data_IF_624075722420
#
_entry.id   IF_624075722420
#
_cell.length_a   1.000
_cell.length_b   1.000
_cell.length_c   1.000
_cell.angle_alpha   90.00
_cell.angle_beta   90.00
_cell.angle_gamma   90.00
#
_symmetry.space_group_name_H-M   'P 1'
#
loop_
_entity.id
_entity.type
_entity.pdbx_description
1 polymer ?
#
# COMPACT_ATOMS: atom_id res chain seq x y z
N UNK A 1 -7.96 30.27 17.98
CA UNK A 1 -6.45 30.82 18.60
C UNK A 1 -5.56 29.86 19.13
N UNK A 2 -6.13 29.23 20.27
CA UNK A 2 -5.10 28.48 20.92
C UNK A 2 -4.49 27.64 20.15
N UNK A 3 -4.55 26.82 18.96
CA UNK A 3 -3.76 26.23 18.50
C UNK A 3 -2.92 26.83 17.57
N UNK A 4 -3.24 27.37 16.89
CA UNK A 4 -2.04 28.44 16.29
C UNK A 4 -1.25 29.01 17.33
N UNK A 5 -1.29 29.14 18.46
CA UNK A 5 -0.25 29.78 19.44
C UNK A 5 0.78 28.41 19.98
N UNK A 6 0.05 27.22 20.03
CA UNK A 6 0.34 25.88 20.05
C UNK A 6 1.38 25.62 19.13
N UNK A 7 1.23 25.69 18.05
CA UNK A 7 2.28 25.48 16.69
C UNK A 7 3.10 26.63 16.67
N UNK A 8 2.94 28.01 16.90
CA UNK A 8 4.17 28.98 17.45
C UNK A 8 5.06 28.65 18.31
N UNK A 9 4.69 28.50 19.57
CA UNK A 9 5.44 28.05 20.56
C UNK A 9 6.24 26.65 20.13
N UNK A 10 5.70 25.68 19.71
CA UNK A 10 6.33 24.59 18.89
C UNK A 10 7.28 24.66 18.25
N UNK A 11 7.04 25.56 17.05
CA UNK A 11 8.05 26.58 16.10
C UNK A 11 8.75 26.65 16.79
N UNK A 12 9.11 27.18 17.35
CA UNK A 12 9.90 28.24 18.46
C UNK A 12 10.35 27.17 19.05
N UNK A 13 10.32 26.21 19.95
CA UNK A 13 11.20 25.65 20.58
C UNK A 13 11.69 24.44 19.71
N UNK A 14 11.17 24.28 18.62
CA UNK A 14 12.08 23.31 17.55
C UNK A 14 13.02 24.17 16.70
N UNK A 15 12.83 25.15 16.67
CA UNK A 15 13.91 26.16 15.89
C UNK A 15 14.95 26.72 16.97
N UNK A 16 14.83 26.71 18.28
CA UNK A 16 15.46 26.84 19.31
C UNK A 16 16.83 25.42 20.06
N UNK A 17 15.73 24.40 19.89
CA UNK A 17 16.64 22.80 19.50
C UNK A 17 17.60 22.92 18.47
N UNK A 18 17.04 23.51 17.37
CA UNK A 18 18.12 23.25 16.43
C UNK A 18 19.46 24.16 16.78
N UNK A 19 19.50 24.74 17.53
CA UNK A 19 20.95 25.75 17.74
C UNK A 19 22.06 25.12 18.54
N UNK A 20 21.28 23.91 19.55
CA UNK A 20 21.86 23.43 20.71
C UNK A 20 22.35 21.72 20.41
N UNK A 21 22.00 21.61 19.23
CA UNK A 21 22.45 20.11 18.52
C UNK A 21 23.42 20.92 17.56
N UNK A 22 24.09 21.00 16.63
CA UNK A 22 25.20 21.58 15.78
C UNK A 22 26.44 20.75 16.47
N UNK A 23 26.70 20.29 17.06
CA UNK A 23 27.91 20.02 17.31
C UNK A 23 28.25 18.86 16.19
N UNK A 24 29.45 19.49 16.01
CA UNK A 24 30.56 18.25 14.75
C UNK A 24 30.05 17.03 15.18
N UNK A 25 29.02 16.27 14.08
CA UNK A 25 28.86 15.01 13.97
C UNK A 25 30.51 14.45 13.47
N UNK A 26 30.71 13.06 14.05
CA UNK A 26 31.77 12.57 13.84
C UNK A 26 31.23 12.15 12.50
N UNK A 27 32.61 12.18 11.85
CA UNK A 27 32.37 11.43 10.61
C UNK A 27 32.05 10.05 10.47
N UNK A 28 31.01 9.63 10.70
CA UNK A 28 30.34 8.53 10.90
C UNK A 28 30.26 8.00 9.64
N UNK A 29 30.62 7.01 9.08
CA UNK A 29 30.84 6.25 7.85
C UNK A 29 29.66 6.19 7.54
N UNK A 30 28.87 6.87 6.18
CA UNK A 30 27.20 6.35 6.01
C UNK A 30 27.32 4.93 5.95
N UNK A 31 26.57 4.48 6.18
CA UNK A 31 26.56 2.66 6.49
C UNK A 31 24.84 2.36 5.20
N UNK A 32 24.16 3.72 5.40
CA UNK A 32 23.15 3.28 4.48
C UNK A 32 23.10 3.24 3.12
N UNK A 33 24.27 3.06 2.44
CA UNK A 33 24.09 3.01 1.38
C UNK A 33 24.04 1.55 0.62
N UNK A 34 24.15 0.59 1.70
CA UNK A 34 23.61 -1.39 1.22
C UNK A 34 22.31 -1.01 1.94
N UNK A 35 21.84 -2.22 1.50
CA UNK A 35 20.43 -2.70 1.93
C UNK A 35 20.58 -2.96 3.17
N UNK A 36 20.15 -2.79 4.25
CA UNK A 36 19.70 -3.94 5.66
C UNK A 36 19.44 -5.03 5.29
N UNK A 37 20.60 -5.64 6.18
CA UNK A 37 20.42 -7.58 6.54
C UNK A 37 19.42 -7.81 6.23
N UNK A 38 18.38 -7.16 6.81
CA UNK A 38 16.75 -8.12 6.74
C UNK A 38 15.64 -7.79 5.28
N UNK A 39 16.49 -6.88 4.60
CA UNK A 39 15.95 -6.72 3.23
C UNK A 39 16.64 -7.33 2.09
N UNK A 40 17.92 -7.49 2.52
CA UNK A 40 18.59 -8.69 1.49
C UNK A 40 17.83 -9.55 1.26
N UNK A 41 17.53 -10.05 -0.18
CA UNK A 41 17.52 -11.06 -0.96
C UNK A 41 15.59 -10.77 -0.87
N UNK A 42 14.98 -9.72 -0.05
CA UNK A 42 13.95 -9.80 -0.51
C UNK A 42 13.12 -8.81 -1.77
N UNK A 43 12.03 -9.53 -2.09
CA UNK A 43 11.51 -8.35 -3.10
C UNK A 43 10.33 -8.43 -3.42
N UNK A 44 9.39 -7.07 -4.34
CA UNK A 44 8.36 -7.01 -4.87
C UNK A 44 7.98 -7.40 -5.92
N UNK A 45 7.09 -7.76 -6.61
CA UNK A 45 6.84 -7.97 -8.15
C UNK A 45 5.33 -7.18 -7.96
N UNK A 46 5.10 -6.92 -9.55
CA UNK A 46 4.25 -6.07 -10.04
C UNK A 46 3.64 -6.77 -11.29
N UNK A 47 2.20 -7.56 -11.42
CA UNK A 47 2.24 -8.25 -12.56
C UNK A 47 0.66 -7.90 -12.74
N UNK A 48 0.17 -7.92 -14.09
CA UNK A 48 -0.93 -7.80 -14.63
C UNK A 48 -1.18 -9.03 -15.83
N UNK A 49 -2.64 -9.32 -16.13
CA UNK A 49 -3.17 -10.37 -16.71
C UNK A 49 -4.29 -10.76 -17.22
N UNK A 50 -4.89 -12.04 -17.67
CA UNK A 50 -5.93 -12.31 -17.86
C UNK A 50 -6.25 -13.04 -16.55
N UNK A 51 -7.81 -12.84 -16.50
CA UNK A 51 -8.09 -13.72 -15.15
C UNK A 51 -9.68 -14.05 -15.67
N UNK A 52 -9.97 -15.53 -15.38
CA UNK A 52 -11.53 -16.16 -15.70
C UNK A 52 -12.03 -16.70 -14.39
N UNK A 53 -13.49 -16.37 -14.28
CA UNK A 53 -14.06 -16.52 -13.06
C UNK A 53 -15.30 -16.69 -13.38
N UNK A 54 -16.38 -17.65 -13.31
CA UNK A 54 -17.64 -18.07 -14.40
C UNK A 54 -18.69 -17.15 -13.68
N UNK A 55 -18.36 -15.86 -13.24
CA UNK A 55 -19.72 -14.98 -12.63
C UNK A 55 -20.78 -15.08 -13.27
N UNK A 56 -22.08 -15.14 -12.96
CA UNK A 56 -23.47 -16.01 -14.04
C UNK A 56 -24.60 -15.39 -13.05
N UNK A 57 -25.95 -15.94 -13.49
CA UNK A 57 -26.85 -15.73 -12.84
C UNK A 57 -27.15 -16.89 -11.62
N UNK A 58 -25.95 -17.47 -11.61
CA UNK A 58 -25.77 -18.49 -10.40
C UNK A 58 -25.32 -17.52 -8.97
N UNK A 59 -25.01 -16.68 -8.97
CA UNK A 59 -24.62 -16.20 -7.64
C UNK A 59 -25.76 -14.73 -7.49
N UNK A 60 -26.79 -15.18 -8.09
CA UNK A 60 -27.68 -14.67 -7.38
C UNK A 60 -28.59 -15.60 -6.59
N UNK A 61 -28.82 -14.74 -5.35
CA UNK A 61 -29.80 -15.32 -4.48
C UNK A 61 -31.81 -15.88 -4.81
N UNK A 62 -32.67 -16.53 -4.60
CA UNK A 62 -33.36 -16.82 -5.11
C UNK A 62 -34.57 -15.70 -5.27
N UNK A 63 -35.31 -15.58 -6.23
CA UNK A 63 -35.81 -14.13 -6.45
C UNK A 63 -35.13 -13.05 -6.98
N UNK A 64 -33.91 -12.94 -7.48
CA UNK A 64 -33.62 -12.19 -8.32
C UNK A 64 -33.00 -12.94 -9.94
N UNK A 65 -32.72 -11.87 -10.83
CA UNK A 65 -32.68 -11.87 -11.94
C UNK A 65 -32.20 -10.84 -12.62
N UNK A 66 -30.45 -10.83 -13.35
CA UNK A 66 -30.04 -9.96 -13.83
C UNK A 66 -30.57 -9.79 -15.66
N UNK A 67 -30.64 -8.93 -16.28
CA UNK A 67 -30.67 -8.84 -17.60
C UNK A 67 -29.43 -9.25 -18.38
N UNK A 68 -28.38 -8.94 -17.60
CA UNK A 68 -26.64 -9.40 -18.36
C UNK A 68 -25.65 -9.37 -16.97
N UNK A 69 -25.11 -10.08 -17.30
CA UNK A 69 -23.70 -9.81 -16.50
C UNK A 69 -22.60 -9.77 -17.19
N UNK A 70 -21.72 -8.74 -16.62
CA UNK A 70 -20.70 -8.28 -17.49
C UNK A 70 -19.25 -8.91 -16.44
N UNK A 71 -18.85 -9.14 -16.96
CA UNK A 71 -17.50 -10.04 -16.34
C UNK A 71 -16.14 -9.54 -16.81
N UNK A 72 -15.41 -8.75 -16.09
CA UNK A 72 -14.09 -8.32 -16.85
C UNK A 72 -13.00 -9.25 -16.56
N UNK A 73 -12.08 -9.24 -17.56
CA UNK A 73 -10.80 -10.18 -17.53
C UNK A 73 -9.72 -10.17 -17.07
N UNK A 74 -9.46 -8.21 -17.05
CA UNK A 74 -8.14 -8.14 -16.49
C UNK A 74 -8.14 -8.27 -14.80
N UNK A 75 -6.57 -8.16 -15.03
CA UNK A 75 -6.27 -8.66 -13.05
C UNK A 75 -5.36 -7.79 -13.24
N UNK A 76 -5.19 -7.49 -12.00
CA UNK A 76 -3.34 -7.01 -11.35
C UNK A 76 -3.24 -8.28 -9.87
N UNK A 77 -1.79 -8.52 -9.89
CA UNK A 77 -1.35 -8.94 -9.11
C UNK A 77 -0.14 -8.11 -9.01
N UNK A 78 0.07 -8.55 -7.46
CA UNK A 78 1.40 -7.98 -6.40
C UNK A 78 1.84 -8.83 -5.82
N UNK A 79 2.94 -8.76 -5.30
CA UNK A 79 3.78 -9.74 -4.32
C UNK A 79 4.40 -8.16 -3.64
N UNK A 80 3.21 -7.52 -2.74
CA UNK A 80 3.41 -7.33 -1.47
C UNK A 80 4.99 -6.96 -1.06
N UNK A 81 5.56 -8.28 -0.73
CA UNK A 81 6.37 -8.54 0.01
C UNK A 81 7.12 -9.87 -0.33
N UNK A 82 7.88 -10.34 -0.51
CA UNK A 82 8.44 -11.46 -0.89
C UNK A 82 10.10 -11.67 -0.23
N UNK A 83 10.77 -13.05 0.43
CA UNK A 83 11.70 -13.39 0.51
C UNK A 83 12.43 -14.65 0.03
N UNK A 84 13.56 -14.38 -0.35
CA UNK A 84 14.25 -15.78 -0.87
C UNK A 84 14.99 -16.18 -0.02
N UNK A 85 14.78 -17.09 0.77
CA UNK A 85 15.40 -18.05 1.65
C UNK A 85 17.15 -18.28 1.34
N UNK A 86 16.86 -19.16 -0.35
CA UNK A 86 18.04 -19.13 -1.42
C UNK A 86 17.30 -19.30 -2.51
N UNK A 87 18.42 -20.03 -3.58
CA UNK A 87 17.79 -19.45 -4.88
C UNK A 87 16.72 -20.63 -5.12
N UNK A 88 16.45 -21.79 -4.71
CA UNK A 88 15.14 -22.61 -4.94
C UNK A 88 13.83 -21.91 -3.57
N UNK A 89 14.00 -21.43 -2.76
CA UNK A 89 12.47 -21.68 -2.15
C UNK A 89 12.55 -19.86 -1.75
N UNK A 90 11.43 -19.58 -1.62
CA UNK A 90 10.99 -18.06 -1.55
C UNK A 90 9.29 -18.07 -0.72
N UNK A 91 9.21 -17.09 -0.12
CA UNK A 91 7.38 -16.81 0.35
C UNK A 91 7.56 -15.37 0.11
N UNK A 92 6.11 -15.24 -0.23
CA UNK A 92 5.84 -14.47 -0.69
C UNK A 92 4.02 -13.67 0.09
N UNK A 93 3.83 -12.42 -0.01
CA UNK A 93 2.85 -12.12 0.85
C UNK A 93 1.98 -11.73 -0.18
N UNK A 94 0.57 -12.00 -1.25
CA UNK A 94 -0.12 -11.70 -2.40
C UNK A 94 -0.92 -10.94 -2.35
N UNK A 95 -1.41 -10.44 -2.95
CA UNK A 95 -2.82 -9.22 -3.40
C UNK A 95 -2.79 -9.35 -5.09
N UNK A 96 -4.16 -9.71 -5.04
CA UNK A 96 -4.88 -10.19 -6.60
C UNK A 96 -6.01 -9.12 -6.42
N UNK A 97 -6.32 -8.52 -7.23
CA UNK A 97 -7.72 -8.88 -7.68
C UNK A 97 -8.31 -7.91 -9.34
N UNK A 98 -9.45 -8.19 -9.97
CA UNK A 98 -9.44 -7.67 -11.36
C UNK A 98 -10.14 -6.04 -11.32
N UNK A 99 -9.24 -5.51 -11.96
CA UNK A 99 -9.20 -4.37 -12.38
C UNK A 99 -10.31 -3.09 -12.25
N UNK A 100 -11.51 -3.95 -12.64
CA UNK A 100 -12.66 -3.66 -12.88
C UNK A 100 -13.53 -4.28 -11.99
N UNK A 101 -15.06 -4.58 -11.39
CA UNK A 101 -15.97 -5.45 -10.73
C UNK A 101 -16.68 -5.81 -12.11
N UNK A 102 -17.22 -6.97 -11.56
CA UNK A 102 -18.27 -7.56 -12.04
C UNK A 102 -19.37 -6.96 -12.28
N UNK A 103 -20.47 -6.69 -13.13
CA UNK A 103 -21.32 -6.00 -13.00
C UNK A 103 -22.70 -6.79 -13.64
N UNK A 104 -23.59 -6.73 -12.56
CA UNK A 104 -25.08 -7.30 -12.68
C UNK A 104 -25.74 -6.00 -13.21
N UNK A 105 -26.42 -5.98 -14.56
CA UNK A 105 -27.41 -5.29 -15.20
C UNK A 105 -28.84 -5.39 -15.60
N UNK A 106 -29.34 -4.88 -15.13
CA UNK A 106 -31.03 -4.76 -15.16
C UNK A 106 -31.38 -5.93 -13.95
N UNK A 107 -31.03 -5.92 -13.11
CA UNK A 107 -31.62 -6.69 -11.95
C UNK A 107 -33.02 -6.43 -11.28
N UNK A 108 -34.26 -7.71 -11.53
CA UNK A 108 -35.39 -7.15 -11.56
C UNK A 108 -35.66 -6.39 -12.22
N UNK A 109 -35.25 -5.72 -13.42
CA UNK A 109 -36.30 -4.59 -14.21
C UNK A 109 -35.37 -3.59 -13.70
N UNK A 110 -34.64 -2.77 -13.00
CA UNK A 110 -33.81 -1.79 -12.48
C UNK A 110 -33.17 -1.60 -13.56
N UNK A 111 -33.02 -0.37 -14.01
CA UNK A 111 -32.06 0.31 -14.86
C UNK A 111 -31.07 0.28 -14.83
N UNK A 112 -30.21 0.15 -13.33
CA UNK A 112 -28.88 0.22 -12.87
C UNK A 112 -28.38 -0.72 -12.93
N UNK A 113 -27.17 -0.74 -12.90
CA UNK A 113 -26.06 -1.82 -12.84
C UNK A 113 -25.48 -2.06 -11.56
N UNK A 114 -25.44 -2.93 -10.38
CA UNK A 114 -24.97 -3.62 -9.21
C UNK A 114 -23.22 -4.06 -9.57
N UNK A 115 -22.65 -3.83 -8.56
CA UNK A 115 -21.12 -4.12 -8.89
C UNK A 115 -20.67 -5.10 -7.08
N UNK A 116 -20.27 -6.51 -8.02
CA UNK A 116 -19.64 -7.23 -7.37
C UNK A 116 -17.95 -7.02 -7.35
N UNK A 117 -17.31 -7.09 -5.99
CA UNK A 117 -15.64 -6.99 -5.98
C UNK A 117 -15.37 -8.18 -5.45
N UNK A 118 -14.32 -8.59 -6.07
CA UNK A 118 -13.23 -9.94 -5.65
C UNK A 118 -12.00 -9.12 -5.52
N UNK A 119 -11.42 -9.91 -4.56
CA UNK A 119 -9.92 -9.70 -3.76
C UNK A 119 -9.58 -11.47 -2.91
N UNK A 120 -8.13 -11.44 -3.47
CA UNK A 120 -7.39 -12.38 -3.36
C UNK A 120 -6.30 -11.69 -2.35
N UNK A 121 -5.91 -11.89 -0.63
CA UNK A 121 -4.94 -11.52 -0.17
C UNK A 121 -4.32 -13.11 0.20
N UNK A 122 -3.15 -13.48 -0.47
CA UNK A 122 -2.62 -14.35 0.25
C UNK A 122 -1.11 -14.68 0.65
N UNK A 123 -0.76 -15.69 0.96
CA UNK A 123 0.54 -16.27 1.86
C UNK A 123 0.99 -17.48 0.90
N UNK A 124 2.08 -17.52 -0.01
CA UNK A 124 2.15 -18.48 -0.79
C UNK A 124 4.01 -18.99 -0.08
N UNK A 125 4.36 -19.88 -0.22
CA UNK A 125 5.32 -20.79 -1.08
C UNK A 125 5.71 -20.86 -2.59
N UNK A 126 7.05 -20.61 -2.98
CA UNK A 126 7.07 -20.64 -4.17
C UNK A 126 8.53 -21.26 -4.56
N UNK A 127 8.90 -22.68 -4.86
CA UNK A 127 10.03 -23.89 -5.26
C UNK A 127 10.21 -23.18 -6.75
N UNK A 128 11.24 -23.05 -6.73
CA UNK A 128 12.08 -22.45 -8.07
C UNK A 128 12.96 -23.97 -8.52
N UNK A 129 12.94 -23.94 -9.93
CA UNK A 129 14.15 -24.92 -10.86
C UNK A 129 14.66 -24.19 -11.72
N UNK A 130 16.08 -23.57 -11.45
CA UNK A 130 16.70 -23.18 -12.86
C UNK A 130 17.04 -24.14 -13.73
N UNK A 131 16.45 -23.62 -14.98
CA UNK A 131 17.03 -24.21 -16.01
C UNK A 131 17.58 -23.93 -17.06
N UNK A 132 18.30 -22.91 -16.68
CA UNK A 132 19.25 -22.12 -17.54
C UNK A 132 19.98 -21.32 -16.22
N UNK A 133 21.31 -20.11 -16.96
CA UNK A 133 21.62 -19.80 -16.01
C UNK A 133 20.63 -18.31 -15.95
N UNK A 134 19.80 -18.15 -16.79
CA UNK A 134 18.61 -16.94 -16.68
C UNK A 134 17.07 -16.97 -16.36
N UNK A 135 17.21 -18.60 -17.22
CA UNK A 135 15.35 -18.84 -17.14
C UNK A 135 15.36 -20.10 -15.99
N UNK A 136 14.34 -19.92 -14.95
CA UNK A 136 13.92 -20.66 -14.24
C UNK A 136 12.24 -21.18 -14.10
N UNK A 137 11.91 -22.24 -13.76
CA UNK A 137 10.89 -22.83 -14.13
C UNK A 137 10.37 -22.30 -12.62
N UNK A 138 8.80 -22.39 -11.86
CA UNK A 138 8.91 -22.01 -10.75
C UNK A 138 7.04 -23.22 -10.79
N UNK A 139 7.08 -23.52 -9.13
CA UNK A 139 5.70 -23.71 -8.92
C UNK A 139 5.44 -22.78 -6.94
N UNK A 140 4.12 -22.42 -7.16
CA UNK A 140 4.04 -21.86 -5.89
C UNK A 140 2.42 -22.64 -5.25
N UNK A 141 2.30 -22.38 -4.04
CA UNK A 141 1.40 -23.41 -3.03
C UNK A 141 1.29 -22.26 -1.65
N UNK A 142 -0.12 -22.31 -1.76
CA UNK A 142 -0.33 -21.51 -0.21
C UNK A 142 -1.93 -21.35 -0.14
N UNK A 143 -2.05 -20.18 0.76
CA UNK A 143 -3.65 -19.92 1.35
C UNK A 143 -3.75 -18.60 0.71
N UNK A 144 -5.07 -17.94 0.29
CA UNK A 144 -5.56 -16.77 -0.12
C UNK A 144 -7.01 -16.70 0.66
N UNK A 145 -7.19 -15.29 1.62
CA UNK A 145 -8.44 -15.24 1.74
C UNK A 145 -9.02 -14.69 0.05
N UNK A 146 -10.16 -15.52 0.07
CA UNK A 146 -11.01 -15.00 -0.93
C UNK A 146 -12.19 -14.26 -0.51
N UNK A 147 -12.42 -12.58 -0.51
CA UNK A 147 -13.04 -12.16 -0.60
C UNK A 147 -14.50 -11.61 -1.31
N UNK A 148 -15.27 -11.82 -1.24
CA UNK A 148 -16.03 -11.30 -2.33
C UNK A 148 -17.59 -10.57 -2.01
N UNK A 149 -17.37 -9.19 -2.04
CA UNK A 149 -18.65 -8.18 -1.62
C UNK A 149 -19.87 -8.40 -2.80
N UNK A 150 -20.72 -8.82 -2.48
CA UNK A 150 -22.20 -8.53 -3.02
C UNK A 150 -22.96 -7.45 -3.00
N UNK A 151 -24.26 -7.20 -3.45
CA UNK A 151 -24.66 -6.40 -3.31
C UNK A 151 -26.16 -6.78 -2.60
N UNK A 152 -26.99 -5.72 -1.98
CA UNK A 152 -28.31 -6.04 -1.84
C UNK A 152 -29.26 -4.89 -2.32
N UNK A 153 -30.69 -5.32 -2.83
CA UNK A 153 -31.57 -4.56 -3.54
C UNK A 153 -32.46 -4.75 -2.55
N UNK A 154 -33.53 -3.52 -2.19
CA UNK A 154 -34.69 -3.25 -1.32
C UNK A 154 -34.29 -4.20 -0.13
N UNK A 155 -33.40 -4.10 0.54
CA UNK A 155 -33.13 -4.84 1.47
C UNK A 155 -32.91 -6.00 1.78
N UNK A 156 -33.23 -6.74 0.57
CA UNK A 156 -32.56 -8.22 0.40
C UNK A 156 -31.48 -8.39 -0.03
N UNK A 157 -30.78 -9.37 0.35
CA UNK A 157 -29.40 -9.59 -0.46
C UNK A 157 -29.72 -10.33 -1.45
N UNK A 158 -29.14 -9.80 -2.41
CA UNK A 158 -29.16 -10.47 -4.00
C UNK A 158 -27.75 -10.97 -4.58
N UNK A 159 -26.73 -10.25 -4.26
CA UNK A 159 -25.57 -11.66 -3.97
C UNK A 159 -24.51 -11.58 -2.80
N UNK A 160 -24.31 -12.81 -2.41
CA UNK A 160 -23.75 -12.67 -1.01
C UNK A 160 -22.56 -12.19 -0.51
N UNK A 161 -22.33 -11.78 0.24
CA UNK A 161 -20.99 -11.46 0.94
C UNK A 161 -20.14 -12.73 1.18
N UNK A 162 -18.94 -13.10 0.25
CA UNK A 162 -18.15 -14.10 1.06
C UNK A 162 -16.70 -13.91 1.44
N UNK A 163 -16.51 -15.22 2.41
CA UNK A 163 -14.95 -14.30 3.28
C UNK A 163 -14.46 -15.79 3.62
N UNK A 164 -13.49 -16.47 3.10
CA UNK A 164 -13.32 -17.77 3.38
C UNK A 164 -11.71 -18.05 3.22
N UNK A 165 -10.41 -18.49 3.70
CA UNK A 165 -9.39 -19.04 3.34
C UNK A 165 -9.63 -19.94 2.31
N UNK A 166 -9.16 -20.08 0.52
CA UNK A 166 -8.90 -20.98 0.14
C UNK A 166 -7.50 -21.26 -0.36
N UNK A 167 -6.99 -22.18 -0.92
CA UNK A 167 -5.96 -22.86 -1.19
C UNK A 167 -5.47 -22.12 -2.65
N UNK A 168 -4.23 -21.87 -2.78
CA UNK A 168 -4.11 -21.24 -3.88
C UNK A 168 -2.68 -21.96 -4.56
N UNK A 169 -2.31 -22.29 -6.00
CA UNK A 169 -1.26 -23.18 -6.86
C UNK A 169 -1.40 -22.51 -8.23
N UNK A 170 0.05 -22.65 -8.34
CA UNK A 170 0.44 -21.83 -9.61
C UNK A 170 1.32 -22.19 -9.81
N UNK A 171 1.95 -22.25 -11.11
CA UNK A 171 3.12 -22.71 -11.84
C UNK A 171 3.91 -21.24 -12.76
N UNK A 172 5.17 -21.42 -13.32
CA UNK A 172 5.43 -20.35 -14.32
C UNK A 172 6.96 -20.35 -14.72
N UNK A 173 7.53 -19.07 -15.58
CA UNK A 173 8.53 -18.65 -15.99
C UNK A 173 9.10 -17.88 -15.44
N UNK A 174 10.56 -17.48 -14.86
CA UNK A 174 10.89 -16.50 -14.89
C UNK A 174 12.08 -15.85 -15.48
N UNK A 175 12.31 -15.13 -16.11
CA UNK A 175 13.45 -14.93 -16.96
C UNK A 175 14.14 -13.79 -15.78
N UNK A 176 15.52 -14.02 -16.00
CA UNK A 176 16.47 -12.75 -15.11
C UNK A 176 16.80 -11.92 -16.26
N UNK A 177 16.72 -10.85 -15.69
CA UNK A 177 17.05 -9.69 -16.66
C UNK A 177 18.78 -8.96 -16.35
N UNK A 178 18.65 -9.15 -14.73
CA UNK A 178 19.59 -8.87 -14.03
C UNK A 178 19.88 -9.04 -12.86
N UNK A 179 20.66 -9.27 -12.07
CA UNK A 179 21.23 -9.99 -10.87
C UNK A 179 19.57 -9.12 -9.69
N UNK A 180 19.15 -8.19 -10.33
CA UNK A 180 18.05 -7.03 -9.15
C UNK A 180 16.55 -7.24 -10.21
N UNK A 181 16.56 -7.62 -11.36
CA UNK A 181 15.36 -7.68 -12.09
C UNK A 181 15.30 -8.81 -12.96
N UNK A 182 13.63 -8.82 -12.61
CA UNK A 182 13.27 -10.47 -13.36
C UNK A 182 12.14 -10.00 -14.10
N UNK A 183 11.73 -10.64 -15.46
CA UNK A 183 10.73 -10.99 -15.78
C UNK A 183 9.77 -12.58 -15.36
N UNK A 184 8.64 -12.23 -14.79
CA UNK A 184 7.69 -13.45 -14.51
C UNK A 184 6.55 -13.85 -14.87
N UNK A 185 6.51 -14.65 -15.68
CA UNK A 185 4.94 -15.06 -16.22
C UNK A 185 4.45 -16.38 -15.68
N UNK A 186 3.22 -16.18 -15.56
CA UNK A 186 2.47 -17.79 -14.89
C UNK A 186 1.20 -17.94 -14.83
N UNK A 187 0.40 -19.19 -14.31
CA UNK A 187 -1.08 -18.96 -14.33
C UNK A 187 -0.71 -19.78 -12.65
N UNK A 188 -2.01 -19.21 -12.24
CA UNK A 188 -2.32 -19.49 -10.55
C UNK A 188 -4.18 -19.92 -10.83
N UNK A 189 -4.25 -20.83 -9.83
CA UNK A 189 -5.83 -21.27 -9.53
C UNK A 189 -5.78 -21.19 -8.36
N UNK A 190 -7.27 -21.17 -8.00
CA UNK A 190 -7.99 -21.38 -7.05
C UNK A 190 -9.05 -21.86 -6.86
N UNK A 191 -9.76 -23.11 -6.11
CA UNK A 191 -10.53 -23.68 -6.31
C UNK A 191 -12.05 -22.57 -6.09
N UNK A 192 -13.34 -22.78 -6.29
CA UNK A 192 -14.69 -22.22 -5.96
C UNK A 192 -15.34 -23.16 -4.81
N UNK A 193 -16.09 -22.69 -4.40
CA UNK A 193 -16.83 -23.13 -2.87
C UNK A 193 -18.41 -23.15 -3.72
N UNK A 194 -18.66 -23.97 -3.73
CA UNK A 194 -20.18 -24.49 -4.63
C UNK A 194 -21.52 -23.63 -3.10
N UNK A 195 -21.02 -24.32 -1.99
CA UNK A 195 -21.58 -23.68 -0.68
C UNK A 195 -22.16 -21.97 -0.79
N UNK A 196 -21.32 -21.35 -1.21
CA UNK A 196 -21.12 -19.83 -1.63
C UNK A 196 -21.06 -19.01 -2.84
N UNK A 197 -21.86 -20.54 -3.78
CA UNK A 197 -21.54 -19.97 -5.15
C UNK A 197 -21.06 -19.30 -5.12
N UNK A 198 -19.40 -19.47 -4.96
CA UNK A 198 -18.46 -19.04 -5.45
C UNK A 198 -17.36 -19.46 -6.64
N UNK A 199 -17.29 -19.19 -7.75
CA UNK A 199 -16.95 -19.50 -8.73
C UNK A 199 -15.35 -20.37 -8.89
N UNK A 200 -14.79 -21.14 -9.18
CA UNK A 200 -13.08 -21.28 -9.31
C UNK A 200 -12.69 -20.01 -10.04
N UNK A 201 -11.61 -19.68 -9.58
CA UNK A 201 -10.38 -18.88 -10.21
C UNK A 201 -9.26 -19.44 -11.22
N UNK A 202 -9.30 -19.18 -12.10
CA UNK A 202 -7.73 -19.22 -13.18
C UNK A 202 -7.50 -17.95 -13.34
N UNK A 203 -5.89 -17.28 -13.14
CA UNK A 203 -5.48 -16.49 -13.57
C UNK A 203 -4.06 -16.55 -14.43
N UNK A 204 -3.76 -15.86 -15.70
CA UNK A 204 -2.37 -16.19 -16.34
C UNK A 204 -2.02 -14.49 -16.05
N UNK A 205 -0.75 -14.26 -15.07
CA UNK A 205 -0.10 -13.30 -15.44
C UNK A 205 1.34 -12.82 -15.56
N UNK A 206 1.64 -11.85 -16.17
CA UNK A 206 2.86 -11.69 -17.06
C UNK A 206 2.92 -10.14 -16.28
N UNK A 207 4.96 -9.79 -15.75
CA UNK A 207 4.98 -8.84 -15.38
C UNK A 207 6.34 -8.61 -14.49
N UNK A 208 6.87 -7.75 -13.68
CA UNK A 208 8.26 -7.61 -12.81
C UNK A 208 8.65 -7.63 -11.50
N UNK A 209 9.81 -8.42 -11.25
CA UNK A 209 10.19 -8.42 -10.08
C UNK A 209 11.61 -7.80 -9.97
N UNK A 210 11.62 -6.94 -8.92
CA UNK A 210 12.75 -6.57 -8.20
C UNK A 210 13.13 -7.41 -7.05
N UNK A 211 14.14 -7.35 -6.91
CA UNK A 211 15.36 -8.70 -6.09
C UNK A 211 15.97 -7.70 -5.15
N UNK A 212 16.20 -7.42 -3.98
CA UNK A 212 17.27 -6.31 -3.46
C UNK A 212 17.91 -7.00 -3.07
N UNK A 213 18.99 -7.72 -3.99
CA UNK A 213 20.23 -8.13 -3.72
C UNK A 213 21.24 -6.99 -3.16
N UNK A 214 22.24 -7.41 -2.26
CA UNK A 214 23.80 -6.71 -1.95
C UNK A 214 23.77 -6.31 -2.91
N UNK A 215 24.22 -4.96 -2.43
CA UNK A 215 24.81 -4.13 -3.78
C UNK A 215 26.60 -4.45 -3.86
N UNK A 216 27.02 -4.59 -5.68
CA UNK A 216 28.46 -4.33 -5.32
C UNK A 216 29.11 -3.48 -4.62
N UNK A 217 30.25 -3.63 -3.97
CA UNK A 217 30.99 -2.76 -3.36
C UNK A 217 30.99 -1.18 -4.37
N UNK A 218 31.38 -1.49 -5.64
CA UNK A 218 31.87 -0.13 -6.24
C UNK A 218 30.26 0.99 -6.37
N UNK A 219 28.78 -0.06 -6.25
CA UNK A 219 27.64 1.04 -5.74
C UNK A 219 27.22 1.56 -4.92
N UNK A 220 27.54 0.96 -3.63
CA UNK A 220 27.44 1.49 -2.24
C UNK A 220 28.73 2.86 -1.84
N UNK A 221 29.90 2.78 -2.59
CA UNK A 221 30.84 3.51 -2.91
C UNK A 221 30.39 5.33 -3.78
N UNK A 222 30.02 4.32 -4.73
CA UNK A 222 29.16 5.64 -5.43
C UNK A 222 27.97 6.39 -4.74
N UNK A 223 27.30 5.46 -4.08
CA UNK A 223 25.73 5.48 -3.29
C UNK A 223 26.48 6.66 -2.26
N UNK A 224 27.81 6.17 -1.43
CA UNK A 224 28.31 7.29 -0.67
C UNK A 224 28.89 8.66 -0.84
N UNK A 225 29.22 8.83 -1.79
CA UNK A 225 30.01 9.85 -2.98
C UNK A 225 28.64 10.57 -3.20
N UNK A 226 27.60 10.69 -2.31
CA UNK A 226 26.40 11.47 -3.12
C UNK A 226 26.34 12.86 -2.94
N UNK A 227 27.02 13.61 -2.33
CA UNK A 227 27.24 14.88 -2.49
C UNK A 227 25.94 15.52 -2.32
N UNK A 228 25.20 14.67 -1.85
CA UNK A 228 23.54 15.25 -1.14
C UNK A 228 23.17 14.99 0.60
N UNK A 229 22.68 15.55 0.75
CA UNK A 229 22.33 15.25 2.39
C UNK A 229 21.06 14.14 2.44
N UNK A 230 21.38 13.13 3.28
CA UNK A 230 20.04 12.42 3.86
C UNK A 230 19.72 12.20 4.91
N UNK A 231 18.62 12.85 5.76
CA UNK A 231 18.98 13.00 7.04
C UNK A 231 18.27 11.31 7.24
N UNK A 232 18.87 11.10 8.84
CA UNK A 232 18.85 10.03 8.98
C UNK A 232 17.53 9.78 10.21
N UNK A 233 16.94 10.23 10.93
CA UNK A 233 15.94 10.24 10.86
C UNK A 233 14.53 11.90 10.81
N UNK A 234 13.53 11.58 10.80
CA UNK A 234 12.92 12.68 10.36
C UNK A 234 11.67 12.44 12.04
N UNK A 235 11.23 13.42 12.36
CA UNK A 235 9.83 13.19 12.89
C UNK A 235 8.99 15.04 12.12
N UNK A 236 7.61 14.37 12.22
CA UNK A 236 6.85 15.10 11.66
C UNK A 236 5.29 15.38 12.75
N UNK A 237 5.13 16.59 12.72
CA UNK A 237 3.56 16.91 13.16
C UNK A 237 3.14 16.65 11.45
N UNK A 238 1.85 16.13 11.59
CA UNK A 238 0.88 16.55 10.72
C UNK A 238 -0.77 16.67 11.05
N UNK A 239 -1.03 17.57 10.40
CA UNK A 239 -2.61 18.31 10.80
C UNK A 239 -3.56 18.19 9.24
N UNK A 240 -4.98 17.68 9.68
CA UNK A 240 -5.90 18.02 8.64
C UNK A 240 -7.15 18.53 9.20
N UNK A 241 -7.13 19.36 8.31
CA UNK A 241 -8.07 20.40 8.06
C UNK A 241 -9.58 20.35 7.08
N UNK A 242 -10.04 18.79 7.05
CA UNK A 242 -10.85 18.31 6.19
C UNK A 242 -10.85 18.98 4.80
N UNK A 243 -9.69 19.33 3.94
CA UNK A 243 -9.98 20.07 3.03
C UNK A 243 -9.63 19.14 2.02
N UNK A 244 -9.64 19.33 0.59
CA UNK A 244 -9.39 18.54 -0.67
C UNK A 244 -9.69 17.61 -1.03
N UNK A 245 -10.90 16.63 -0.24
CA UNK A 245 -11.27 15.37 -0.79
C UNK A 245 -10.78 15.18 -2.46
N UNK A 246 -11.60 16.17 -3.41
CA UNK A 246 -11.24 16.30 -4.41
C UNK A 246 -10.11 15.38 -4.95
N UNK A 247 -8.87 15.91 -4.22
CA UNK A 247 -7.24 15.15 -4.72
C UNK A 247 -7.63 13.26 -4.41
N UNK A 248 -8.30 12.93 -3.12
CA UNK A 248 -8.56 11.57 -3.10
C UNK A 248 -9.51 11.12 -4.06
N UNK A 249 -10.44 11.92 -4.28
CA UNK A 249 -11.28 11.15 -5.32
C UNK A 249 -11.19 11.05 -6.97
N UNK A 250 -9.79 11.57 -7.11
CA UNK A 250 -9.40 11.79 -8.51
C UNK A 250 -8.00 10.83 -8.55
N UNK A 251 -6.97 10.35 -7.26
CA UNK A 251 -6.51 9.37 -7.32
C UNK A 251 -7.22 7.83 -6.92
N UNK A 252 -8.75 7.76 -6.53
CA UNK A 252 -9.44 6.80 -6.14
C UNK A 252 -10.28 6.82 -7.64
N UNK A 253 -10.71 7.38 -8.09
CA UNK A 253 -11.24 7.17 -9.42
C UNK A 253 -10.07 6.91 -10.89
N UNK A 254 -9.28 7.98 -10.96
CA UNK A 254 -8.58 7.79 -12.16
C UNK A 254 -7.44 7.51 -12.22
N UNK A 255 -6.89 7.29 -11.21
CA UNK A 255 -5.43 6.63 -11.01
C UNK A 255 -5.86 4.95 -10.27
N UNK A 256 -5.22 3.92 -11.25
CA UNK A 256 -5.46 2.86 -10.34
C UNK A 256 -4.96 2.34 -9.03
N UNK A 257 -4.71 2.83 -7.87
CA UNK A 257 -4.40 3.25 -6.72
C UNK A 257 -5.77 2.95 -5.75
N UNK A 258 -6.48 1.76 -5.42
CA UNK A 258 -7.29 1.77 -4.84
C UNK A 258 -7.71 1.94 -3.33
N UNK A 259 -7.53 3.48 -3.73
CA UNK A 259 -7.87 4.13 -2.51
C UNK A 259 -9.50 4.54 -2.28
N UNK A 260 -10.30 3.90 -2.50
CA UNK A 260 -11.54 3.58 -2.22
C UNK A 260 -12.20 3.93 -0.43
N UNK A 261 -13.11 4.77 -0.09
CA UNK A 261 -13.82 4.19 1.36
C UNK A 261 -14.86 5.37 1.09
N UNK A 262 -15.44 4.99 2.40
CA UNK A 262 -16.65 5.37 2.92
C UNK A 262 -16.80 6.33 3.97
N UNK A 263 -15.95 6.15 4.90
CA UNK A 263 -15.28 7.22 6.18
C UNK A 263 -14.72 8.27 5.47
N UNK A 264 -15.17 9.38 5.84
CA UNK A 264 -14.23 10.63 5.65
C UNK A 264 -13.96 11.27 6.91
N UNK A 265 -12.74 12.30 7.30
CA UNK A 265 -11.90 12.66 8.01
C UNK A 265 -12.39 14.20 8.29
N UNK A 266 -12.70 14.72 9.48
CA UNK A 266 -13.24 16.11 9.46
C UNK A 266 -11.82 16.72 9.90
N UNK A 267 -10.94 16.28 10.93
CA UNK A 267 -9.81 16.89 11.16
C UNK A 267 -9.17 15.96 12.17
N UNK A 268 -7.71 15.81 12.07
CA UNK A 268 -7.37 15.27 13.06
C UNK A 268 -5.74 16.03 12.73
N UNK A 269 -4.53 14.94 13.46
CA UNK A 269 -2.98 15.18 14.06
C UNK A 269 -2.80 13.76 13.65
N UNK A 270 -1.52 13.96 13.04
CA UNK A 270 -0.76 12.98 13.65
C UNK A 270 0.68 12.87 13.43
N UNK A 271 1.49 12.65 14.66
CA UNK A 271 2.91 12.27 14.85
C UNK A 271 3.57 10.91 14.62
N UNK A 272 4.37 11.45 13.37
CA UNK A 272 5.34 10.39 12.76
C UNK A 272 6.96 10.42 12.61
N UNK A 273 7.42 9.58 13.02
CA UNK A 273 8.59 8.92 12.86
C UNK A 273 9.60 8.22 11.90
N UNK A 274 9.94 8.84 11.28
CA UNK A 274 11.05 8.27 10.02
C UNK A 274 11.91 7.65 10.23
N UNK A 275 13.16 6.45 10.02
CA UNK A 275 14.31 6.16 9.86
C UNK A 275 14.41 6.03 8.71
N UNK A 276 16.01 6.37 8.23
CA UNK A 276 16.04 6.34 6.51
C UNK A 276 17.19 4.73 7.07
N UNK A 277 16.76 4.09 6.29
CA UNK A 277 17.68 2.68 6.64
C UNK A 277 18.35 2.60 4.84
N UNK A 278 18.38 3.60 3.67
CA UNK A 278 18.76 3.19 2.85
C UNK A 278 18.07 4.45 1.84
N UNK A 279 19.96 4.63 1.15
CA UNK A 279 19.75 5.85 0.39
C UNK A 279 20.30 5.20 -1.12
N UNK A 280 20.09 5.99 -2.05
CA UNK A 280 20.90 5.88 -3.68
C UNK A 280 21.95 7.13 -3.52
N UNK A 281 22.65 6.98 -4.53
CA UNK A 281 23.48 8.06 -4.65
C UNK A 281 22.87 10.04 -4.94
N UNK A 282 21.38 9.77 -5.42
CA UNK A 282 20.53 11.12 -5.87
C UNK A 282 19.07 11.32 -5.40
N UNK A 283 18.65 9.64 -6.04
CA UNK A 283 17.50 10.17 -6.01
C UNK A 283 15.94 9.12 -5.14
N UNK A 284 16.53 8.26 -4.62
CA UNK A 284 15.96 7.30 -3.90
C UNK A 284 16.43 7.26 -2.44
N UNK A 285 15.35 7.14 -1.25
CA UNK A 285 15.85 6.97 -0.20
C UNK A 285 14.62 5.51 0.62
N UNK A 286 14.63 4.64 1.18
CA UNK A 286 14.08 3.91 1.91
C UNK A 286 14.04 3.74 3.03
N UNK A 287 12.94 5.27 3.83
CA UNK A 287 12.59 4.91 5.10
C UNK A 287 11.65 3.78 6.10
N UNK A 288 12.14 3.73 7.22
CA UNK A 288 10.68 2.59 7.77
C UNK A 288 10.72 3.55 9.25
N UNK A 289 8.90 3.70 9.27
CA UNK A 289 8.66 4.57 10.18
C UNK A 289 7.07 4.21 10.86
N UNK A 290 6.58 5.35 12.40
CA UNK A 290 6.00 4.62 12.90
C UNK A 290 5.14 6.35 13.19
N UNK A 291 3.54 6.15 13.05
CA UNK A 291 2.91 6.88 13.51
C UNK A 291 2.11 6.72 14.82
N UNK A 292 1.21 8.14 15.15
CA UNK A 292 0.67 7.70 16.35
C UNK A 292 -0.29 8.60 15.77
N UNK A 293 -1.89 8.68 15.39
CA UNK A 293 -2.63 10.15 15.15
C UNK A 293 -4.38 9.75 15.80
N UNK A 294 -4.56 10.74 16.06
CA UNK A 294 -5.90 11.09 16.45
C UNK A 294 -7.18 12.29 15.24
N UNK A 295 -7.95 11.22 15.11
CA UNK A 295 -8.92 11.53 13.70
C UNK A 295 -10.15 11.88 14.61
N UNK A 296 -10.81 12.70 13.79
CA UNK A 296 -12.78 12.90 14.05
C UNK A 296 -13.09 12.81 12.90
N UNK A 297 -13.80 11.84 12.61
CA UNK A 297 -14.93 11.87 11.47
C UNK A 297 -15.86 12.78 11.38
N UNK A 298 -16.14 12.35 9.69
CA UNK A 298 -17.07 13.94 9.08
C UNK A 298 -18.81 14.04 9.46
N UNK A 299 -19.32 12.63 9.96
CA UNK A 299 -20.02 12.39 9.79
C UNK A 299 -21.03 12.22 11.23
N UNK A 300 -20.88 11.83 12.03
CA UNK A 300 -21.23 11.48 13.78
C UNK A 300 -19.81 11.76 14.36
N UNK A 301 -18.82 12.80 13.54
CA UNK A 301 -17.68 13.35 14.84
C UNK A 301 -17.34 12.30 15.43
N UNK A 302 -17.42 11.22 15.65
CA UNK A 302 -16.87 10.36 15.79
C UNK A 302 -14.87 10.33 15.86
N UNK A 303 -14.71 10.06 17.50
CA UNK A 303 -13.52 10.31 17.25
C UNK A 303 -12.35 8.74 17.57
N UNK A 304 -11.30 8.56 16.65
CA UNK A 304 -10.52 7.21 16.71
C UNK A 304 -9.01 7.47 16.37
N UNK A 305 -8.44 6.87 17.20
CA UNK A 305 -7.03 6.61 17.10
C UNK A 305 -6.05 5.78 16.03
N UNK A 306 -4.80 5.89 15.39
CA UNK A 306 -4.61 4.88 14.96
C UNK A 306 -2.95 4.91 15.45
N UNK A 307 -2.33 3.67 15.33
CA UNK A 307 -1.17 3.18 15.60
C UNK A 307 -0.27 2.62 14.84
N UNK A 308 0.23 2.98 13.77
CA UNK A 308 0.96 2.30 12.24
C UNK A 308 2.62 2.17 12.49
N UNK A 309 2.79 0.87 11.50
CA UNK A 309 4.30 1.21 11.04
C UNK A 309 4.40 1.05 10.18
N UNK A 310 5.24 1.50 9.07
CA UNK A 310 5.19 1.52 7.59
C UNK A 310 6.41 1.34 7.11
N UNK A 311 6.82 0.77 5.69
CA UNK A 311 7.78 1.34 4.82
C UNK A 311 7.09 2.80 3.74
N UNK A 312 8.60 3.74 3.79
CA UNK A 312 8.28 4.52 3.27
C UNK A 312 9.36 4.83 1.87
N UNK A 313 9.19 4.84 0.83
CA UNK A 313 9.42 5.31 -0.60
C UNK A 313 9.59 6.64 -0.99
N UNK A 314 10.81 7.27 -0.49
CA UNK A 314 11.04 8.42 -0.73
C UNK A 314 11.85 8.85 -1.83
N UNK A 315 11.11 9.49 -3.14
CA UNK A 315 11.85 9.99 -4.59
C UNK A 315 12.41 11.13 -4.26
N UNK A 316 13.08 11.95 -4.48
CA UNK A 316 14.06 13.37 -4.69
C UNK A 316 13.67 13.67 -6.19
N UNK A 317 12.58 14.50 -6.60
CA UNK A 317 12.27 15.14 -7.58
C UNK A 317 13.19 16.16 -7.73
N UNK A 318 13.63 17.02 -7.26
CA UNK A 318 14.70 18.54 -7.18
C UNK A 318 15.42 18.41 -6.15
N UNK A 319 16.69 18.70 -6.50
CA UNK A 319 17.73 19.11 -5.41
C UNK A 319 18.50 19.84 -5.83
N UNK A 320 18.13 21.27 -5.03
CA UNK A 320 18.64 22.67 -5.20
C UNK A 320 19.24 22.95 -3.97
N UNK A 321 20.00 24.15 -4.18
CA UNK A 321 20.90 24.96 -2.68
C UNK A 321 19.58 25.07 -1.45
N UNK A 322 18.82 26.10 -1.83
CA UNK A 322 17.49 26.17 -0.57
C UNK A 322 16.93 25.09 -0.44
N UNK A 323 16.61 23.74 -1.20
CA UNK A 323 15.57 22.62 -1.01
C UNK A 323 16.04 21.25 -1.84
N UNK A 324 15.82 20.59 -1.24
CA UNK A 324 15.27 19.11 -1.83
C UNK A 324 13.74 18.74 -1.54
N UNK A 325 13.33 18.72 -3.19
CA UNK A 325 11.93 18.21 -3.22
C UNK A 325 11.85 17.01 -3.46
N UNK A 326 10.53 16.02 -2.44
CA UNK A 326 10.44 14.81 -2.65
C UNK A 326 9.28 14.75 -2.72
N UNK A 327 8.77 13.27 -3.66
CA UNK A 327 7.54 12.52 -3.42
C UNK A 327 7.85 11.68 -2.61
N UNK A 328 7.10 10.90 -1.28
CA UNK A 328 6.54 10.10 -1.10
C UNK A 328 5.60 9.40 -0.96
N UNK A 329 5.72 7.98 -0.93
CA UNK A 329 4.56 6.16 -0.73
C UNK A 329 4.65 5.73 -0.13
N UNK A 330 3.86 5.87 1.11
CA UNK A 330 3.93 4.26 1.96
C UNK A 330 3.07 3.57 1.72
N UNK A 331 3.51 2.07 1.46
CA UNK A 331 2.51 1.17 1.24
C UNK A 331 2.21 -0.07 2.52
N UNK A 332 0.98 -0.28 2.54
CA UNK A 332 -0.09 -1.07 3.13
C UNK A 332 0.50 -1.43 4.58
N UNK A 333 1.40 0.04 5.57
CA UNK A 333 1.58 -0.16 6.54
C UNK A 333 0.40 -0.59 7.92
N UNK A 334 1.00 -1.88 8.46
CA UNK A 334 0.71 -2.44 9.54
C UNK A 334 -0.10 -1.11 10.27
N UNK A 335 -1.62 -1.45 10.88
CA UNK A 335 -1.86 -0.31 11.55
C UNK A 335 -2.92 -0.97 12.62
N UNK A 336 -2.76 -0.63 13.85
CA UNK A 336 -4.02 -0.65 14.61
C UNK A 336 -4.97 0.55 14.19
N UNK A 337 -5.93 -0.11 15.22
CA UNK A 337 -7.33 1.34 14.67
C UNK A 337 -8.03 1.06 16.20
N UNK A 338 -8.28 1.76 16.44
CA UNK A 338 -9.40 2.19 18.52
C UNK A 338 -10.66 1.98 18.01
N UNK A 339 -11.30 2.39 16.82
CA UNK A 339 -13.11 2.01 16.28
C UNK A 339 -12.66 1.12 15.11
N UNK A 340 -13.41 -0.08 15.20
CA UNK A 340 -13.82 -1.03 13.85
C UNK A 340 -15.50 -0.37 13.39
N UNK A 341 -16.10 0.90 14.20
CA UNK A 341 -17.35 1.08 13.97
C UNK A 341 -17.24 2.46 13.85
N UNK A 342 -17.39 3.40 12.73
CA UNK A 342 -17.12 4.91 12.45
C UNK A 342 -18.08 5.23 11.23
N UNK A 343 -18.60 6.57 11.70
CA UNK A 343 -20.20 6.76 11.10
C UNK A 343 -20.97 5.95 10.30
N UNK A 344 -20.93 5.19 11.33
CA UNK A 344 -22.12 3.68 11.30
C UNK A 344 -21.82 3.03 9.75
N UNK A 345 -20.24 2.67 9.78
CA UNK A 345 -19.78 1.95 8.82
C UNK A 345 -18.56 0.83 9.66
N UNK A 346 -18.61 -0.41 9.08
CA UNK A 346 -17.99 -1.07 9.37
C UNK A 346 -16.59 -0.98 8.74
N UNK A 347 -15.58 -0.74 9.63
CA UNK A 347 -13.91 -0.45 8.77
C UNK A 347 -13.33 -2.14 9.15
N UNK A 348 -14.18 -3.14 9.43
CA UNK A 348 -13.54 -4.49 9.93
C UNK A 348 -12.93 -4.25 11.15
N UNK A 349 -11.61 -5.21 11.47
CA UNK A 349 -11.52 -5.12 13.10
C UNK A 349 -10.32 -3.83 13.25
N UNK A 350 -9.83 -4.53 14.55
CA UNK A 350 -8.73 -3.31 14.66
C UNK A 350 -7.84 -3.09 14.26
N UNK A 351 -7.75 -3.82 13.37
CA UNK A 351 -6.28 -4.00 12.28
C UNK A 351 -7.01 -3.40 10.96
N UNK A 352 -5.79 -2.76 10.40
CA UNK A 352 -6.16 -2.05 9.05
C UNK A 352 -4.90 -2.05 7.73
N UNK A 353 -4.65 -1.00 6.88
CA UNK A 353 -3.29 -0.83 6.44
C UNK A 353 -3.29 0.80 6.15
N UNK A 354 -2.44 1.63 6.60
CA UNK A 354 -2.02 2.94 6.38
C UNK A 354 -1.46 2.67 5.28
N UNK A 355 -1.58 3.24 4.14
CA UNK A 355 -1.24 4.13 2.87
C UNK A 355 -1.32 5.48 3.02
N UNK A 356 -0.51 6.25 2.51
CA UNK A 356 -0.26 7.65 2.41
C UNK A 356 0.69 7.88 1.26
N UNK A 357 0.60 9.17 0.32
CA UNK A 357 1.19 9.61 -0.77
C UNK A 357 1.20 11.31 -0.46
N UNK A 358 2.62 12.09 -0.86
CA UNK A 358 2.84 13.23 -0.72
C UNK A 358 3.69 13.80 -1.37
N UNK A 359 3.90 14.94 -1.29
CA UNK A 359 5.06 16.17 -1.81
C UNK A 359 5.53 16.36 -1.06
N UNK A 360 6.90 16.91 -0.33
CA UNK A 360 7.38 17.44 0.57
C UNK A 360 8.67 18.28 0.37
N UNK A 361 9.27 18.78 1.02
CA UNK A 361 10.76 19.21 0.51
C UNK A 361 11.79 19.87 2.53
N UNK A 362 12.92 18.73 2.12
CA UNK A 362 13.41 19.64 2.67
C UNK A 362 14.08 20.78 2.73
N UNK A 363 14.10 21.63 3.68
CA UNK A 363 14.76 23.05 3.52
C UNK A 363 15.75 23.43 4.13
N UNK A 364 16.57 24.62 3.75
CA UNK A 364 17.55 25.45 4.23
C UNK A 364 18.95 24.50 3.99
N UNK A 365 20.01 24.52 4.28
CA UNK A 365 21.45 24.45 3.82
C UNK A 365 21.51 22.98 5.16
N UNK A 366 21.60 22.86 5.69
CA UNK A 366 21.49 21.45 6.67
C UNK A 366 20.42 20.54 6.47
N UNK A 367 19.43 20.92 5.65
CA UNK A 367 17.92 20.23 5.10
C UNK A 367 17.73 19.70 6.64
N UNK A 368 17.31 20.35 7.71
CA UNK A 368 16.66 19.94 9.21
C UNK A 368 14.80 20.33 8.62
N UNK A 369 14.43 21.26 8.42
CA UNK A 369 13.37 21.22 8.35
C UNK A 369 12.87 20.65 7.00
N UNK A 370 11.99 20.16 7.83
CA UNK A 370 10.91 19.25 6.72
C UNK A 370 9.35 20.21 6.25
N UNK A 371 8.97 20.31 5.31
CA UNK A 371 7.50 20.94 5.15
C UNK A 371 6.85 19.82 4.03
N UNK A 372 5.78 19.81 3.79
CA UNK A 372 4.88 18.69 2.87
C UNK A 372 3.33 18.93 3.09
N UNK A 373 2.72 17.95 2.33
CA UNK A 373 1.55 17.91 1.92
C UNK A 373 1.26 16.26 1.89
N UNK A 374 0.18 15.61 2.35
CA UNK A 374 -0.05 14.16 2.40
C UNK A 374 -1.83 14.03 1.74
N UNK A 375 -1.64 12.69 1.23
CA UNK A 375 -3.10 12.36 1.18
C UNK A 375 -3.14 10.98 2.32
N UNK A 376 -3.95 10.58 2.90
CA UNK A 376 -3.60 9.18 3.79
C UNK A 376 -4.64 8.69 3.57
N UNK A 377 -4.93 7.06 4.08
CA UNK A 377 -6.24 6.19 3.50
C UNK A 377 -5.88 5.25 4.41
N UNK A 378 -6.75 4.65 5.02
CA UNK A 378 -6.42 3.43 6.08
C UNK A 378 -7.48 2.42 5.25
N UNK A 379 -7.58 0.96 5.47
CA UNK A 379 -7.97 0.49 4.54
C UNK A 379 -7.65 -1.19 4.73
N UNK A 380 -8.56 -2.20 5.04
CA UNK A 380 -7.47 -3.65 5.09
C UNK A 380 -7.64 -4.59 3.96
N UNK A 381 -7.75 -3.95 2.65
CA UNK A 381 -7.76 -4.59 1.45
C UNK A 381 -8.52 -5.26 1.05
N UNK A 382 -9.84 -5.43 1.72
CA UNK A 382 -10.62 -6.44 1.88
C UNK A 382 -9.98 -7.79 1.90
N UNK A 383 -8.77 -8.23 2.42
CA UNK A 383 -8.72 -9.27 3.31
C UNK A 383 -9.54 -9.41 4.55
N UNK A 384 -9.75 -8.89 5.28
CA UNK A 384 -11.13 -9.22 6.28
C UNK A 384 -11.92 -8.89 6.00
N UNK A 385 -13.31 -9.33 6.83
CA UNK A 385 -14.97 -9.29 6.73
C UNK A 385 -15.52 -8.05 5.83
N UNK A 386 -15.00 -6.78 6.61
CA UNK A 386 -15.83 -5.72 6.69
C UNK A 386 -14.94 -4.21 6.17
N UNK A 387 -14.87 -3.65 4.81
CA UNK A 387 -14.12 -2.71 4.98
C UNK A 387 -14.57 -1.64 4.41
N UNK A 388 -14.93 -0.46 5.35
CA UNK A 388 -15.78 0.71 5.11
C UNK A 388 -14.97 1.80 3.98
N UNK A 389 -13.41 1.63 4.36
CA UNK A 389 -11.97 2.20 4.24
C UNK A 389 -11.96 3.95 4.84
N UNK A 390 -11.20 4.39 5.15
CA UNK A 390 -11.14 5.65 5.57
C UNK A 390 -10.42 6.58 5.01
N UNK A 391 -10.32 7.81 4.44
CA UNK A 391 -10.16 8.90 3.52
C UNK A 391 -9.71 9.70 4.31
N UNK A 392 -8.31 10.03 4.49
CA UNK A 392 -8.11 10.88 5.07
C UNK A 392 -7.57 12.34 4.32
N UNK A 393 -7.79 13.45 3.96
CA UNK A 393 -7.82 14.93 2.74
C UNK A 393 -6.80 15.02 2.89
N UNK A 394 -6.02 16.37 2.14
CA UNK A 394 -4.82 17.35 2.36
C UNK A 394 -4.64 17.40 4.23
N UNK A 395 -3.34 16.88 4.17
CA UNK A 395 -2.42 17.64 5.28
C UNK A 395 -1.66 17.96 5.27
N UNK A 396 -1.31 18.73 5.96
CA UNK A 396 0.40 19.73 6.25
C UNK A 396 1.16 19.20 7.06
N UNK A 397 2.40 18.84 6.69
CA UNK A 397 3.41 18.49 7.51
C UNK A 397 4.63 19.56 7.85
N UNK A 398 4.55 19.27 8.58
CA UNK A 398 5.71 20.47 9.52
C UNK A 398 6.84 19.43 9.93
N UNK A 399 8.36 19.29 10.20
CA UNK A 399 8.92 18.64 10.85
C UNK A 399 10.54 18.85 10.43
N UNK A 400 11.41 17.70 11.93
CA UNK A 400 12.68 17.96 12.09
C UNK A 400 13.34 17.43 11.78
N UNK A 401 14.59 17.01 11.02
CA UNK A 401 15.16 15.73 10.32
C UNK A 401 16.81 16.12 10.92
N UNK A 402 17.11 14.91 11.35
CA UNK A 402 18.14 15.40 12.00
C UNK A 402 19.33 13.49 11.74
#
# INVERSE_FOLDING_TARGET
MIVVRAFAVLLATLLAASTAFAQDAPTHEDTRTQYPAFLANSYFSINAGFITYDFSQAQLEPGFRAGSVDVPHVVARVALFGHEFNDYVSVQGTYMRPVRYVRYVGVNGDSGAQRVWMHYGGLTLKGRLPLTTRVSAYGEGGLAITSRHGFTMNGQTAVRDVHYASPVIGAGLEYRVSPTWSFTGGALYSPGRDSDQQPHTVAATGGFRYTMRPLPASKVEENRRSGYLFPANLVQLEYSTGYGYGVNTFVSHDIPVFWGGNVRVDRGIALHYDRNVFHTRKVFALDFGGSVSYWRSQANQQRFSTLSVYPLLRFFIFRTKPADIYAVYSLAGPTYISQSQIDDRNTGNHFTFQDFMGLGAYVGRSRNVSVGVKINHYSNGNILTENAGIRIPITFNLGYAF
#
